data_IF_980451361289
#
_entry.id   IF_980451361289
#
_cell.length_a   1.000
_cell.length_b   1.000
_cell.length_c   1.000
_cell.angle_alpha   90.00
_cell.angle_beta   90.00
_cell.angle_gamma   90.00
#
_symmetry.space_group_name_H-M   'P 1'
#
loop_
_entity.id
_entity.type
_entity.pdbx_description
1 polymer ?
#
# COMPACT_ATOMS: atom_id res chain seq x y z
N UNK A 1 -3.96 5.67 14.11
CA UNK A 1 -5.03 4.87 13.85
C UNK A 1 -5.24 3.67 14.44
N UNK A 2 -4.02 2.84 14.10
CA UNK A 2 -3.77 1.16 14.10
C UNK A 2 -4.21 0.68 15.28
N UNK A 3 -3.65 1.44 16.40
CA UNK A 3 -3.74 1.22 17.56
C UNK A 3 -5.29 1.26 18.18
N UNK A 4 -6.22 2.06 17.42
CA UNK A 4 -7.35 2.17 17.44
C UNK A 4 -8.27 0.87 16.97
N UNK A 5 -7.92 0.33 16.00
CA UNK A 5 -8.51 -0.14 15.18
C UNK A 5 -9.11 -1.53 16.07
N UNK A 6 -8.56 -2.74 16.58
CA UNK A 6 -9.20 -3.42 17.74
C UNK A 6 -10.01 -3.28 19.10
N UNK A 7 -9.82 -1.97 19.34
CA UNK A 7 -10.56 -1.53 20.27
C UNK A 7 -12.05 -0.84 19.54
N UNK A 8 -12.16 -0.10 18.22
CA UNK A 8 -13.30 -0.27 17.75
C UNK A 8 -14.10 -1.00 17.07
N UNK A 9 -13.61 -2.11 16.47
CA UNK A 9 -13.73 -3.43 16.10
C UNK A 9 -14.29 -3.98 17.06
N UNK A 10 -14.06 -3.80 18.51
CA UNK A 10 -14.30 -4.77 19.54
C UNK A 10 -15.52 -4.51 19.79
N UNK A 11 -16.50 -5.55 21.14
CA UNK A 11 -17.89 -5.24 21.85
C UNK A 11 -17.22 -4.75 23.05
N UNK A 12 -16.40 -4.17 23.34
CA UNK A 12 -15.96 -3.61 24.44
C UNK A 12 -16.12 -2.00 24.59
N UNK A 13 -17.36 -1.62 25.17
CA UNK A 13 -18.03 -0.36 25.04
C UNK A 13 -17.20 0.77 26.51
N UNK A 14 -16.21 0.07 27.63
CA UNK A 14 -15.79 0.68 28.19
C UNK A 14 -14.29 1.08 27.95
N UNK A 15 -13.22 0.08 27.20
CA UNK A 15 -12.48 0.45 26.32
C UNK A 15 -13.05 1.33 25.49
N UNK A 16 -13.67 1.46 24.24
CA UNK A 16 -13.99 2.38 23.49
C UNK A 16 -14.30 3.93 24.15
N UNK A 17 -15.27 4.10 25.18
CA UNK A 17 -15.17 5.56 26.25
C UNK A 17 -14.15 5.55 26.70
N UNK A 18 -13.02 5.12 27.05
CA UNK A 18 -11.58 5.23 27.87
C UNK A 18 -10.89 5.72 26.68
N UNK A 19 -11.09 5.07 25.49
CA UNK A 19 -10.05 5.23 24.41
C UNK A 19 -10.51 6.56 23.70
N UNK A 20 -12.13 7.06 23.52
CA UNK A 20 -12.47 8.24 23.11
C UNK A 20 -12.38 9.56 24.16
N UNK A 21 -12.33 9.43 25.29
CA UNK A 21 -11.81 10.43 26.82
C UNK A 21 -9.97 10.79 26.44
N UNK A 22 -9.69 9.53 26.22
CA UNK A 22 -7.83 9.36 26.16
C UNK A 22 -7.77 10.26 24.99
N UNK A 23 -8.68 10.40 23.59
CA UNK A 23 -8.23 11.01 22.36
C UNK A 23 -8.41 12.95 22.45
N UNK A 24 -9.19 12.50 23.11
CA UNK A 24 -9.65 13.76 23.40
C UNK A 24 -8.83 15.52 24.32
N UNK A 25 -8.34 14.44 24.77
CA UNK A 25 -6.64 15.06 25.82
C UNK A 25 -5.42 14.67 24.77
N UNK A 26 -5.52 14.51 23.64
CA UNK A 26 -4.39 14.41 22.42
C UNK A 26 -3.16 12.88 23.02
N UNK A 27 -4.09 12.00 23.64
CA UNK A 27 -3.15 10.56 24.05
C UNK A 27 -2.58 9.82 22.66
N UNK A 28 -1.79 9.16 22.57
CA UNK A 28 -1.08 8.25 21.29
C UNK A 28 -1.58 6.74 22.08
N UNK A 29 -1.70 6.12 20.90
CA UNK A 29 -2.27 4.79 20.56
C UNK A 29 -1.70 3.98 19.89
N UNK A 30 -1.15 2.46 20.42
CA UNK A 30 -0.23 1.50 19.48
C UNK A 30 -0.71 0.27 19.09
N UNK A 31 -0.14 -0.15 18.24
CA UNK A 31 -0.92 -1.62 17.62
C UNK A 31 0.35 -2.59 17.90
N UNK A 32 0.11 -3.67 18.64
CA UNK A 32 1.26 -4.50 19.64
C UNK A 32 0.85 -5.81 18.78
N UNK A 33 1.09 -5.87 17.09
CA UNK A 33 0.96 -6.85 16.81
C UNK A 33 2.33 -7.98 16.33
N UNK A 34 3.08 -7.14 15.98
CA UNK A 34 4.41 -8.18 15.29
C UNK A 34 5.42 -8.40 16.76
N UNK A 35 6.32 -9.10 16.60
CA UNK A 35 6.94 -9.96 17.49
C UNK A 35 8.65 -10.14 16.39
N UNK A 36 9.51 -10.37 17.51
CA UNK A 36 10.79 -10.22 16.71
C UNK A 36 11.36 -11.56 15.85
N UNK A 37 10.92 -12.03 16.19
CA UNK A 37 11.35 -13.81 15.10
C UNK A 37 10.28 -13.97 14.20
N UNK A 38 9.29 -13.24 13.81
CA UNK A 38 7.97 -13.73 13.69
C UNK A 38 7.26 -12.93 12.11
N UNK A 39 7.84 -11.19 12.69
CA UNK A 39 7.31 -10.08 11.61
C UNK A 39 5.99 -10.21 10.86
N UNK A 40 6.24 -10.40 9.71
CA UNK A 40 4.95 -10.69 9.02
C UNK A 40 3.95 -12.31 9.24
N UNK A 41 4.58 -12.88 10.06
CA UNK A 41 3.84 -14.34 10.91
C UNK A 41 3.20 -14.49 11.65
N UNK A 42 2.18 -13.91 11.67
CA UNK A 42 1.20 -13.17 13.15
C UNK A 42 0.82 -14.53 13.45
N UNK A 43 0.69 -15.81 12.92
CA UNK A 43 0.24 -17.35 13.17
C UNK A 43 0.89 -17.76 14.52
N UNK A 44 2.44 -17.73 14.02
CA UNK A 44 3.22 -17.90 15.20
C UNK A 44 3.98 -17.01 16.68
N UNK A 45 2.75 -15.98 16.84
CA UNK A 45 2.88 -15.01 17.67
C UNK A 45 2.84 -16.24 19.09
N UNK A 46 3.54 -15.47 20.26
CA UNK A 46 4.15 -16.14 21.11
C UNK A 46 3.79 -14.93 22.14
N UNK A 47 3.54 -13.90 22.19
CA UNK A 47 2.87 -13.49 23.19
C UNK A 47 1.58 -13.85 23.93
N UNK A 48 1.44 -14.21 25.49
CA UNK A 48 0.18 -15.03 25.94
C UNK A 48 -0.12 -14.91 27.25
N UNK A 49 -1.46 -14.80 27.41
CA UNK A 49 -2.00 -14.61 28.45
C UNK A 49 -2.36 -15.75 29.44
N UNK A 50 -2.15 -15.47 30.27
CA UNK A 50 -1.81 -17.13 31.44
C UNK A 50 -3.07 -16.90 32.78
N UNK A 51 -3.83 -17.29 32.85
CA UNK A 51 -4.86 -17.17 33.86
C UNK A 51 -3.83 -17.09 35.24
N UNK A 52 -4.66 -16.16 36.36
CA UNK A 52 -4.09 -15.62 37.38
C UNK A 52 -4.30 -16.18 38.60
N UNK A 53 -5.58 -17.46 38.15
CA UNK A 53 -5.74 -17.73 39.66
C UNK A 53 -6.66 -17.12 40.36
N UNK A 54 -7.15 -15.42 40.30
CA UNK A 54 -7.75 -14.78 40.39
C UNK A 54 -8.80 -14.32 40.29
N UNK A 55 -9.05 -14.78 38.73
CA UNK A 55 -9.92 -14.20 37.83
C UNK A 55 -9.66 -13.39 37.07
N UNK A 56 -8.60 -13.13 36.98
CA UNK A 56 -8.05 -12.35 35.50
C UNK A 56 -6.52 -13.12 34.86
N UNK A 57 -5.63 -12.25 34.54
CA UNK A 57 -4.62 -12.61 33.62
C UNK A 57 -2.92 -12.31 33.78
N UNK A 58 -2.33 -12.70 33.47
CA UNK A 58 -0.96 -12.42 33.05
C UNK A 58 -0.96 -12.58 32.00
N UNK A 59 -0.62 -11.38 31.09
CA UNK A 59 0.58 -11.19 30.51
C UNK A 59 2.18 -11.52 29.77
N UNK A 60 2.43 -12.18 29.10
CA UNK A 60 4.10 -12.80 29.08
C UNK A 60 4.24 -12.37 27.38
N UNK A 61 5.65 -12.01 26.83
CA UNK A 61 5.87 -11.50 25.62
C UNK A 61 6.44 -10.51 25.20
N UNK A 62 6.78 -10.42 24.48
CA UNK A 62 7.20 -9.42 23.70
C UNK A 62 7.09 -8.81 22.23
N UNK A 63 7.19 -7.56 22.10
CA UNK A 63 6.53 -6.46 21.03
C UNK A 63 7.54 -6.28 20.20
N UNK A 64 7.68 -5.79 19.06
CA UNK A 64 8.99 -5.55 18.27
C UNK A 64 8.58 -4.55 16.75
N UNK A 65 9.09 -3.64 16.74
CA UNK A 65 8.51 -2.83 15.81
C UNK A 65 7.20 -2.00 16.09
N UNK A 66 6.71 -2.08 17.07
CA UNK A 66 5.59 -0.77 17.52
C UNK A 66 5.60 0.27 17.72
N UNK A 67 5.12 0.83 16.84
CA UNK A 67 4.91 2.39 16.42
C UNK A 67 4.37 3.12 17.42
N UNK A 68 4.80 3.99 18.36
CA UNK A 68 4.54 4.80 19.36
C UNK A 68 4.50 4.06 21.21
N UNK A 69 4.79 3.03 20.67
CA UNK A 69 4.48 1.89 21.77
C UNK A 69 5.78 2.29 23.11
N UNK A 70 6.31 3.24 23.04
CA UNK A 70 6.95 3.85 24.32
C UNK A 70 6.57 4.91 24.85
N UNK A 71 5.06 5.28 24.62
CA UNK A 71 4.24 6.47 24.55
C UNK A 71 3.13 6.08 25.06
N UNK A 72 2.57 5.24 24.46
CA UNK A 72 1.13 4.71 24.13
C UNK A 72 0.10 5.11 25.26
N UNK A 73 -0.91 4.98 25.45
CA UNK A 73 -1.81 5.24 26.69
C UNK A 73 -2.67 4.49 27.06
N UNK A 74 -2.67 3.82 25.16
CA UNK A 74 -3.64 2.25 25.12
C UNK A 74 -2.32 1.62 23.84
N UNK A 75 -2.09 0.16 24.50
CA UNK A 75 -1.60 -0.34 23.35
C UNK A 75 -2.44 -1.81 23.20
N UNK A 76 -3.24 -1.45 21.54
CA UNK A 76 -3.64 -3.28 21.19
C UNK A 76 -2.75 -4.10 21.04
N UNK A 77 -2.79 -4.93 22.11
CA UNK A 77 -1.52 -6.13 22.00
C UNK A 77 -2.67 -7.74 21.54
N UNK A 78 -2.05 -8.23 20.75
CA UNK A 78 -2.51 -9.34 20.03
C UNK A 78 -1.03 -10.37 21.07
N UNK A 79 -1.88 -11.50 21.54
CA UNK A 79 -1.67 -12.46 22.24
C UNK A 79 -2.23 -14.10 21.92
N UNK A 80 -1.89 -15.12 22.80
CA UNK A 80 -2.85 -16.11 22.85
C UNK A 80 -3.08 -16.44 24.18
N UNK A 81 -4.22 -17.29 24.42
CA UNK A 81 -5.00 -17.75 25.83
C UNK A 81 -4.26 -19.15 26.23
N UNK A 82 -3.47 -18.68 27.07
CA UNK A 82 -2.84 -20.27 27.71
C UNK A 82 -3.86 -20.69 28.70
N UNK A 83 -5.26 -21.02 28.64
CA UNK A 83 -6.54 -21.73 29.00
C UNK A 83 -6.69 -22.86 28.70
N UNK A 84 -5.96 -23.56 27.59
CA UNK A 84 -6.48 -24.86 27.04
C UNK A 84 -7.03 -24.85 25.42
N UNK A 85 -7.45 -23.52 25.31
CA UNK A 85 -7.87 -23.32 23.98
C UNK A 85 -6.99 -22.59 23.06
N UNK A 86 -5.72 -21.99 23.84
CA UNK A 86 -4.44 -21.71 22.42
C UNK A 86 -5.44 -20.51 21.27
N UNK A 87 -6.54 -19.60 22.49
CA UNK A 87 -7.33 -18.80 21.29
C UNK A 87 -6.48 -17.37 20.99
N UNK A 88 -6.84 -16.93 19.26
CA UNK A 88 -6.08 -15.72 19.52
C UNK A 88 -6.79 -14.75 20.78
N UNK A 89 -6.20 -13.63 20.81
CA UNK A 89 -7.31 -12.77 22.17
C UNK A 89 -6.42 -11.34 21.81
N UNK A 90 -6.81 -10.27 21.56
CA UNK A 90 -6.51 -8.83 21.77
C UNK A 90 -6.56 -7.75 23.05
N UNK A 91 -6.07 -7.33 23.79
CA UNK A 91 -6.30 -7.03 25.13
C UNK A 91 -5.71 -5.59 25.30
N UNK A 92 -5.76 -4.80 26.20
CA UNK A 92 -5.20 -3.82 26.20
C UNK A 92 -3.78 -3.36 27.34
N UNK A 93 -3.06 -3.12 26.83
CA UNK A 93 -1.83 -2.46 27.68
C UNK A 93 -1.12 -0.98 27.78
N UNK A 94 -0.56 -0.69 28.95
CA UNK A 94 -0.15 0.86 28.55
C UNK A 94 0.90 0.83 28.87
N UNK A 95 2.05 1.90 29.10
CA UNK A 95 3.48 1.57 29.02
C UNK A 95 3.71 2.12 30.23
N UNK A 96 3.06 2.84 31.33
CA UNK A 96 2.97 3.32 32.55
C UNK A 96 2.82 2.47 33.64
N UNK A 97 2.18 1.23 33.19
CA UNK A 97 2.55 0.00 34.44
C UNK A 97 4.08 -0.71 34.63
N UNK A 98 4.25 -0.71 35.63
CA UNK A 98 5.98 -1.65 35.64
C UNK A 98 5.91 -2.74 35.12
N UNK A 99 5.15 -3.68 34.99
CA UNK A 99 5.13 -5.37 34.36
C UNK A 99 5.26 -4.57 32.77
N UNK A 100 5.10 -3.56 31.96
CA UNK A 100 5.45 -2.97 30.95
C UNK A 100 6.55 -2.74 30.66
N UNK A 101 7.81 -3.09 30.10
CA UNK A 101 9.33 -2.81 29.90
C UNK A 101 9.79 -2.52 28.66
N UNK A 102 10.10 -1.30 28.41
CA UNK A 102 10.85 -0.63 27.20
C UNK A 102 11.84 -0.97 27.04
N UNK A 103 12.03 -1.89 26.62
CA UNK A 103 13.82 -2.23 26.21
C UNK A 103 14.68 -0.90 25.23
N UNK A 104 13.68 -0.68 23.87
CA UNK A 104 14.52 0.11 23.10
C UNK A 104 13.81 0.62 22.29
N UNK A 105 13.93 1.88 21.72
CA UNK A 105 13.49 2.31 20.65
C UNK A 105 14.26 1.59 19.42
N UNK A 106 13.69 1.14 18.08
CA UNK A 106 14.40 0.09 17.23
C UNK A 106 15.08 0.74 16.28
N UNK A 107 14.77 1.81 15.78
CA UNK A 107 14.73 2.40 14.12
C UNK A 107 15.62 4.13 14.95
N UNK A 108 16.71 4.60 14.33
CA UNK A 108 17.67 5.00 14.64
C UNK A 108 17.28 6.59 13.94
N UNK A 109 16.29 6.61 13.38
CA UNK A 109 15.48 8.03 12.58
C UNK A 109 14.37 8.48 13.79
N UNK A 110 13.75 7.49 14.04
CA UNK A 110 12.62 7.27 14.21
C UNK A 110 12.29 7.05 16.31
N UNK A 111 12.51 8.40 17.61
CA UNK A 111 12.29 7.78 18.79
C UNK A 111 11.37 6.95 19.55
N UNK A 112 10.06 6.89 18.19
CA UNK A 112 9.21 6.46 19.29
C UNK A 112 8.77 4.99 18.56
N UNK A 113 9.61 4.26 17.95
CA UNK A 113 9.33 2.96 17.40
C UNK A 113 10.37 1.82 18.20
N UNK A 114 9.06 1.04 18.72
CA UNK A 114 9.40 0.36 20.17
C UNK A 114 10.11 -1.02 20.09
N UNK A 115 10.40 -1.61 20.96
CA UNK A 115 10.54 -3.50 21.38
C UNK A 115 10.25 -3.24 22.87
N UNK A 116 9.21 -3.77 23.47
CA UNK A 116 8.60 -3.76 24.55
C UNK A 116 8.09 -5.33 25.05
N UNK A 117 8.74 -5.47 26.39
CA UNK A 117 8.18 -6.59 27.18
C UNK A 117 7.01 -6.45 28.11
N UNK A 118 6.21 -7.75 28.46
CA UNK A 118 5.37 -7.34 29.41
C UNK A 118 5.72 -9.05 30.19
N UNK A 119 5.95 -8.57 31.52
CA UNK A 119 6.57 -9.34 32.38
C UNK A 119 5.45 -9.65 33.43
N UNK A 120 4.60 -10.44 33.40
CA UNK A 120 3.24 -11.12 34.25
C UNK A 120 2.51 -10.14 34.32
N UNK A 121 2.03 -9.26 32.85
CA UNK A 121 1.55 -7.94 33.30
C UNK A 121 0.07 -7.86 32.99
N UNK A 122 -0.83 -7.64 34.38
CA UNK A 122 -1.61 -7.60 34.64
C UNK A 122 -2.80 -7.40 33.88
N UNK A 123 -3.52 -8.11 33.29
CA UNK A 123 -4.51 -7.99 32.36
C UNK A 123 -6.38 -8.46 33.20
N UNK A 124 -7.25 -7.86 33.21
CA UNK A 124 -8.42 -8.05 33.64
C UNK A 124 -9.25 -8.25 32.52
N UNK A 125 -10.86 -9.17 32.98
CA UNK A 125 -11.74 -8.80 32.20
C UNK A 125 -11.94 -7.59 31.13
N UNK A 126 -12.19 -6.32 31.74
CA UNK A 126 -12.31 -5.18 31.17
C UNK A 126 -11.28 -4.53 30.03
N UNK A 127 -9.87 -5.06 29.79
CA UNK A 127 -9.18 -4.75 29.41
C UNK A 127 -8.86 -5.77 27.91
N UNK A 128 -9.79 -6.87 27.93
CA UNK A 128 -9.92 -7.40 26.66
C UNK A 128 -10.77 -7.32 25.47
N UNK A 129 -10.19 -6.70 24.95
CA UNK A 129 -10.91 -6.56 23.45
C UNK A 129 -11.62 -7.27 22.74
N UNK A 130 -11.14 -8.71 21.88
CA UNK A 130 -11.90 -9.44 21.56
C UNK A 130 -10.89 -10.42 21.56
N UNK A 131 -11.66 -12.54 21.50
CA UNK A 131 -11.18 -13.19 21.57
C UNK A 131 -11.46 -14.19 20.08
N UNK A 132 -10.43 -15.24 19.79
CA UNK A 132 -10.90 -16.25 19.08
C UNK A 132 -11.02 -15.86 17.45
N UNK A 133 -11.73 -15.97 16.76
CA UNK A 133 -11.95 -15.63 15.34
C UNK A 133 -12.33 -13.92 15.07
N UNK A 134 -12.48 -13.76 16.17
CA UNK A 134 -13.31 -12.03 16.27
C UNK A 134 -11.78 -11.36 16.62
N UNK A 135 -10.90 -11.66 17.23
CA UNK A 135 -9.59 -11.09 17.21
C UNK A 135 -8.73 -11.38 15.81
N UNK A 136 -8.66 -12.30 15.64
CA UNK A 136 -8.08 -12.32 14.47
C UNK A 136 -8.46 -11.74 13.15
N UNK A 137 -9.58 -11.79 12.75
CA UNK A 137 -10.39 -10.87 11.87
C UNK A 137 -9.74 -9.07 12.64
N UNK A 138 -9.88 -8.65 13.34
CA UNK A 138 -9.73 -7.49 14.20
C UNK A 138 -8.00 -7.02 13.70
N UNK A 139 -6.97 -8.11 13.66
CA UNK A 139 -5.85 -8.21 13.17
C UNK A 139 -5.40 -8.07 12.13
N UNK A 140 -6.13 -8.42 11.47
CA UNK A 140 -6.22 -8.67 9.62
C UNK A 140 -7.14 -7.17 9.32
N UNK A 141 -7.90 -6.91 9.90
CA UNK A 141 -8.81 -5.71 9.27
C UNK A 141 -8.07 -4.49 9.67
N UNK A 142 -7.21 -4.20 10.65
CA UNK A 142 -6.40 -3.31 11.32
C UNK A 142 -5.21 -3.46 10.27
N UNK A 143 -4.32 -4.22 9.90
CA UNK A 143 -3.86 -4.38 9.48
C UNK A 143 -4.29 -3.98 7.25
N UNK A 144 -5.57 -3.80 7.58
CA UNK A 144 -5.84 -3.60 6.06
C UNK A 144 -6.11 -2.06 6.10
N UNK A 145 -6.09 -1.50 7.28
CA UNK A 145 -6.31 -0.42 7.34
C UNK A 145 -4.90 0.35 7.49
N UNK A 146 -4.51 -0.16 7.78
CA UNK A 146 -2.84 0.47 7.55
C UNK A 146 -2.02 0.33 6.19
N UNK A 147 -2.26 -0.86 5.72
CA UNK A 147 -2.29 -0.79 3.81
C UNK A 147 -2.83 0.39 3.22
N UNK A 148 -4.15 0.66 3.47
CA UNK A 148 -4.66 1.83 2.77
C UNK A 148 -3.92 3.21 3.40
N UNK A 149 -4.00 3.48 4.42
CA UNK A 149 -3.13 4.44 5.21
C UNK A 149 -1.98 4.73 4.39
N UNK A 150 -0.61 3.50 4.24
CA UNK A 150 -0.05 3.79 4.00
C UNK A 150 -0.01 4.72 2.02
N UNK A 151 -0.45 4.23 1.62
CA UNK A 151 -0.61 5.07 0.05
C UNK A 151 -0.67 6.75 -0.12
N UNK A 152 -1.34 7.06 0.59
CA UNK A 152 -2.00 8.63 1.08
C UNK A 152 -0.42 9.39 1.20
N UNK A 153 0.27 8.59 2.44
CA UNK A 153 1.23 9.01 2.97
C UNK A 153 2.15 9.07 2.10
N UNK A 154 2.71 8.01 1.46
CA UNK A 154 3.39 7.76 0.29
C UNK A 154 3.68 8.68 -0.68
N UNK A 155 2.17 9.55 -1.40
CA UNK A 155 2.28 10.05 -2.03
C UNK A 155 1.82 11.12 -1.60
N UNK A 156 1.93 11.71 -0.64
CA UNK A 156 2.23 12.90 -0.09
C UNK A 156 3.74 13.52 0.14
N UNK A 157 4.91 12.33 0.98
CA UNK A 157 6.06 12.73 0.45
C UNK A 157 6.81 12.88 -1.45
N UNK A 158 6.31 12.07 -1.79
CA UNK A 158 6.31 12.39 -3.95
C UNK A 158 6.17 13.75 -3.60
N UNK A 159 4.80 14.26 -3.13
CA UNK A 159 4.26 15.30 -4.23
C UNK A 159 4.77 16.80 -3.30
N UNK A 160 5.81 16.67 -2.18
CA UNK A 160 6.59 17.40 -1.47
C UNK A 160 7.53 17.78 -2.23
N UNK A 161 8.41 16.34 -2.40
CA UNK A 161 9.74 15.66 -3.04
C UNK A 161 9.61 17.04 -4.45
N UNK A 162 8.53 16.57 -4.97
CA UNK A 162 8.27 17.13 -6.27
C UNK A 162 8.32 18.40 -6.34
N UNK A 163 7.71 19.62 -5.78
CA UNK A 163 7.59 20.75 -5.61
C UNK A 163 8.53 21.37 -5.21
N UNK A 164 9.68 20.75 -4.59
CA UNK A 164 11.32 21.66 -3.92
C UNK A 164 11.94 21.26 -5.22
N UNK A 165 11.96 19.97 -6.12
CA UNK A 165 12.96 19.41 -7.10
C UNK A 165 12.55 20.33 -8.43
N UNK A 166 11.53 20.63 -8.49
CA UNK A 166 10.99 21.41 -9.65
C UNK A 166 11.28 22.76 -9.68
N UNK A 167 11.16 23.44 -8.39
CA UNK A 167 11.88 25.04 -8.17
C UNK A 167 12.85 25.11 -8.21
N UNK A 168 13.20 24.01 -7.70
CA UNK A 168 15.17 23.99 -7.69
C UNK A 168 15.99 24.07 -9.03
N UNK A 169 15.02 23.39 -9.70
CA UNK A 169 15.83 22.69 -11.03
C UNK A 169 15.23 23.66 -12.14
N UNK A 170 14.26 24.59 -12.48
CA UNK A 170 13.65 25.38 -13.10
C UNK A 170 14.40 26.86 -12.79
N UNK A 171 15.18 26.89 -11.97
CA UNK A 171 15.39 28.44 -11.19
C UNK A 171 17.21 28.05 -10.92
N UNK A 172 17.90 26.97 -11.72
CA UNK A 172 19.45 26.58 -11.78
C UNK A 172 19.63 26.84 -13.19
N UNK A 173 20.69 27.57 -13.28
CA UNK A 173 21.53 27.27 -14.75
C UNK A 173 22.64 26.70 -14.62
N UNK A 174 22.88 25.48 -15.72
CA UNK A 174 24.26 25.22 -15.72
C UNK A 174 24.60 25.32 -17.27
N UNK A 175 25.67 25.20 -17.59
CA UNK A 175 26.23 24.75 -18.92
C UNK A 175 25.53 26.10 -19.62
N UNK A 176 25.13 26.87 -19.23
CA UNK A 176 24.11 28.27 -20.43
C UNK A 176 22.87 27.95 -20.37
N UNK A 177 22.11 26.69 -19.41
CA UNK A 177 20.37 26.31 -20.28
C UNK A 177 20.44 26.30 -18.71
N UNK A 178 18.90 26.51 -18.36
CA UNK A 178 18.18 25.60 -17.10
C UNK A 178 17.86 24.21 -17.24
N UNK A 179 18.59 23.81 -15.95
CA UNK A 179 18.35 22.50 -16.13
C UNK A 179 16.82 21.65 -16.06
N UNK A 180 16.05 22.32 -16.20
CA UNK A 180 14.95 21.94 -16.60
C UNK A 180 14.91 21.99 -18.34
N UNK A 181 15.97 22.50 -18.84
CA UNK A 181 15.49 22.27 -20.56
C UNK A 181 16.40 21.30 -21.02
N UNK A 182 17.37 20.36 -19.74
CA UNK A 182 17.74 19.66 -20.30
C UNK A 182 17.39 18.08 -20.61
N UNK A 183 17.33 17.56 -21.67
CA UNK A 183 16.19 16.16 -21.80
C UNK A 183 16.07 15.46 -21.35
N UNK A 184 17.43 14.96 -20.47
CA UNK A 184 17.01 13.76 -19.23
C UNK A 184 16.56 14.25 -18.17
N UNK A 185 16.87 15.57 -17.95
CA UNK A 185 16.17 16.24 -16.41
C UNK A 185 14.72 16.53 -16.91
N UNK A 186 14.44 16.85 -17.96
CA UNK A 186 12.95 16.97 -18.37
C UNK A 186 12.27 15.19 -17.96
N UNK A 187 12.80 14.56 -18.79
CA UNK A 187 12.29 12.61 -18.84
C UNK A 187 12.29 12.63 -17.12
N UNK A 188 13.09 12.84 -16.22
CA UNK A 188 13.41 12.28 -14.98
C UNK A 188 11.97 13.00 -14.35
N UNK A 189 11.60 14.27 -14.52
CA UNK A 189 10.37 15.13 -14.47
C UNK A 189 8.97 14.36 -14.80
N UNK A 190 8.71 14.22 -16.16
CA UNK A 190 7.82 13.82 -16.83
C UNK A 190 7.21 12.52 -16.17
N UNK A 191 8.43 11.24 -16.05
CA UNK A 191 8.26 9.58 -15.73
C UNK A 191 7.99 10.42 -14.10
N UNK A 192 8.52 10.57 -13.06
CA UNK A 192 7.92 11.09 -12.19
C UNK A 192 6.48 12.00 -11.40
N UNK A 193 6.69 13.20 -12.46
CA UNK A 193 4.91 13.58 -12.22
C UNK A 193 3.93 12.69 -13.00
N UNK A 194 4.39 11.93 -14.34
CA UNK A 194 3.28 10.75 -14.53
C UNK A 194 2.84 9.57 -13.39
N UNK A 195 4.07 9.00 -12.52
CA UNK A 195 3.88 7.70 -11.77
C UNK A 195 3.19 8.61 -10.39
N UNK A 196 3.39 9.92 -10.22
CA UNK A 196 2.63 10.68 -8.69
C UNK A 196 1.11 10.23 -9.24
N UNK A 197 0.69 11.34 -10.35
CA UNK A 197 -0.59 11.21 -10.70
C UNK A 197 -1.49 10.12 -10.69
N UNK A 198 -0.59 8.92 -11.12
CA UNK A 198 -1.34 7.14 -11.56
C UNK A 198 -1.52 7.46 -9.95
N UNK A 199 -0.39 7.36 -9.04
CA UNK A 199 -0.92 7.16 -7.84
C UNK A 199 -2.07 7.57 -6.98
N UNK A 200 -2.00 9.42 -7.31
CA UNK A 200 -3.45 10.10 -6.91
C UNK A 200 -4.56 9.42 -7.55
N UNK A 201 -4.79 9.05 -8.82
CA UNK A 201 -6.07 8.51 -9.40
C UNK A 201 -6.27 7.19 -9.03
N UNK A 202 -5.44 6.46 -9.15
CA UNK A 202 -5.31 4.73 -8.22
C UNK A 202 -5.92 4.75 -6.74
N UNK A 203 -5.26 5.87 -5.63
CA UNK A 203 -5.51 6.32 -4.65
C UNK A 203 -6.52 6.86 -4.42
N UNK A 204 -7.10 7.75 -4.66
CA UNK A 204 -8.72 8.11 -4.60
C UNK A 204 -9.81 7.02 -4.91
N UNK A 205 -10.20 6.61 -6.32
CA UNK A 205 -10.75 5.34 -6.27
C UNK A 205 -10.42 4.48 -5.19
N UNK A 206 -9.51 3.71 -4.93
CA UNK A 206 -9.74 2.73 -3.85
C UNK A 206 -10.19 2.92 -2.92
N UNK A 207 -10.39 4.41 -2.01
CA UNK A 207 -10.63 5.48 -1.27
C UNK A 207 -12.49 5.14 -1.55
N UNK A 208 -12.72 5.06 -2.73
CA UNK A 208 -14.37 4.88 -2.85
C UNK A 208 -15.05 3.62 -2.45
N UNK A 209 -13.79 2.82 -3.18
CA UNK A 209 -14.38 1.47 -2.74
C UNK A 209 -13.89 0.56 -1.30
N UNK A 210 -13.22 1.47 -0.71
CA UNK A 210 -12.79 1.23 0.75
C UNK A 210 -14.07 1.38 1.57
N UNK A 211 -14.34 2.81 1.48
CA UNK A 211 -15.77 3.43 1.93
C UNK A 211 -16.81 2.39 1.70
N UNK A 212 -17.14 1.69 0.55
CA UNK A 212 -18.33 1.18 0.03
C UNK A 212 -17.93 -0.38 0.62
N UNK A 213 -17.22 -0.56 1.52
CA UNK A 213 -17.03 -1.80 2.01
C UNK A 213 -18.04 -2.64 3.02
N UNK A 214 -18.03 -3.75 3.10
CA UNK A 214 -19.26 -4.56 3.58
C UNK A 214 -19.00 -5.57 3.55
N UNK A 215 -20.21 -6.57 3.70
CA UNK A 215 -20.26 -8.10 3.70
C UNK A 215 -20.43 -8.21 2.58
N UNK A 216 -21.11 -7.48 1.88
CA UNK A 216 -21.69 -7.65 0.18
C UNK A 216 -20.73 -7.56 -0.78
N UNK A 217 -19.78 -6.47 -0.45
CA UNK A 217 -18.63 -5.72 -1.50
C UNK A 217 -17.13 -5.80 -0.55
N UNK A 218 -16.37 -6.63 -1.21
CA UNK A 218 -15.37 -7.03 -0.27
C UNK A 218 -14.51 -6.45 -1.90
N UNK A 219 -13.96 -6.02 -2.40
CA UNK A 219 -13.08 -5.96 -3.45
C UNK A 219 -12.31 -5.10 -3.06
N UNK A 220 -12.39 -3.95 -1.82
CA UNK A 220 -11.39 -3.61 -1.38
C UNK A 220 -10.26 -4.46 -0.85
N UNK A 221 -10.42 -5.41 -1.00
CA UNK A 221 -9.41 -6.38 0.11
C UNK A 221 -8.77 -6.81 -1.55
N UNK A 222 -8.77 -6.38 -2.72
CA UNK A 222 -7.77 -6.18 -3.92
C UNK A 222 -6.70 -5.11 -3.63
N UNK A 223 -7.74 -4.04 -3.46
CA UNK A 223 -7.13 -2.85 -4.20
C UNK A 223 -6.01 -2.22 -2.99
N UNK A 224 -6.88 -2.58 -1.28
CA UNK A 224 -5.68 -2.26 -0.62
C UNK A 224 -4.49 -2.83 -0.52
N UNK A 225 -3.97 -3.95 -0.86
CA UNK A 225 -2.70 -4.13 -0.67
C UNK A 225 -2.01 -3.87 -2.18
N UNK A 226 -3.24 -3.82 -3.16
CA UNK A 226 -2.70 -2.82 -4.41
C UNK A 226 -1.92 -1.66 -4.28
N UNK A 227 -2.97 -0.88 -2.96
CA UNK A 227 -2.29 0.28 -3.17
C UNK A 227 -0.81 0.36 -2.38
N UNK A 228 -0.75 -0.96 -1.21
CA UNK A 228 0.24 -0.90 -0.27
C UNK A 228 1.08 -1.02 -1.15
N UNK A 229 1.24 -2.15 -2.21
CA UNK A 229 2.41 -2.64 -3.21
C UNK A 229 3.05 -1.47 -3.90
N UNK A 230 1.69 -1.20 -4.70
CA UNK A 230 2.41 -0.54 -5.91
C UNK A 230 2.54 0.97 -6.03
N UNK A 231 1.97 1.42 -4.67
CA UNK A 231 1.48 2.99 -4.44
C UNK A 231 3.16 3.20 -4.00
N UNK A 232 3.65 2.64 -2.78
CA UNK A 232 4.89 2.65 -2.45
C UNK A 232 6.48 2.71 -2.75
N UNK A 233 5.61 0.81 -4.41
CA UNK A 233 7.25 1.04 -4.91
C UNK A 233 7.06 2.22 -6.22
N UNK A 234 5.95 2.56 -6.70
CA UNK A 234 5.66 4.03 -7.58
C UNK A 234 6.63 5.48 -6.37
N UNK A 235 6.19 5.32 -5.29
CA UNK A 235 6.53 6.34 -4.49
C UNK A 235 8.09 6.34 -4.49
N UNK A 236 9.03 5.07 -3.84
CA UNK A 236 10.00 4.75 -4.14
C UNK A 236 11.25 5.53 -5.45
N UNK A 237 10.52 4.82 -6.18
CA UNK A 237 10.59 5.40 -8.06
C UNK A 237 10.67 6.83 -7.96
N UNK A 238 9.85 7.54 -7.81
CA UNK A 238 9.55 8.72 -7.91
C UNK A 238 10.60 9.55 -7.09
N UNK A 239 11.32 9.21 -5.83
CA UNK A 239 11.80 9.63 -5.15
C UNK A 239 13.45 9.55 -5.57
N UNK A 240 13.51 8.44 -6.55
CA UNK A 240 14.82 8.31 -6.81
C UNK A 240 15.28 8.98 -8.42
N UNK A 241 14.13 9.13 -9.17
CA UNK A 241 14.02 9.95 -10.15
C UNK A 241 14.00 11.69 -9.66
N UNK A 242 13.95 12.03 -9.23
CA UNK A 242 13.39 13.43 -7.98
C UNK A 242 14.98 13.47 -7.77
N UNK A 243 15.88 12.62 -6.98
CA UNK A 243 17.23 13.07 -6.39
C UNK A 243 18.20 12.89 -7.83
N UNK A 244 18.17 12.05 -8.68
CA UNK A 244 18.84 12.78 -9.48
C UNK A 244 19.19 14.06 -9.96
N UNK A 245 18.12 14.28 -10.20
CA UNK A 245 17.96 15.91 -10.54
C UNK A 245 18.38 17.10 -9.45
N UNK A 246 18.20 16.31 -8.34
CA UNK A 246 18.21 17.01 -7.07
C UNK A 246 20.52 17.26 -7.52
N UNK A 247 20.88 16.10 -7.22
CA UNK A 247 21.86 15.39 -7.19
C UNK A 247 22.50 15.72 -5.77
N UNK A 248 24.17 16.02 -5.84
CA UNK A 248 24.49 15.80 -4.32
C UNK A 248 23.79 17.02 -3.16
N UNK A 249 23.06 17.91 -3.59
CA UNK A 249 22.25 18.66 -2.49
C UNK A 249 21.28 17.90 -2.05
N UNK A 250 20.73 16.92 -2.39
CA UNK A 250 19.99 15.97 -1.87
C UNK A 250 20.75 15.14 -0.18
N UNK A 251 22.01 15.65 -0.13
CA UNK A 251 23.05 15.15 1.14
C UNK A 251 22.99 16.12 2.05
N UNK A 252 22.68 17.39 1.73
CA UNK A 252 22.69 18.76 2.39
C UNK A 252 21.35 18.45 3.85
N UNK A 253 21.94 18.77 5.26
CA UNK A 253 20.64 18.44 6.43
C UNK A 253 19.56 19.11 6.12
N UNK A 254 19.73 20.22 5.31
CA UNK A 254 18.53 21.12 5.25
C UNK A 254 17.58 21.50 4.40
N UNK A 255 17.62 19.98 3.27
CA UNK A 255 17.06 19.23 1.91
C UNK A 255 16.03 18.41 2.58
N UNK A 256 15.12 18.63 2.20
CA UNK A 256 13.79 17.58 2.51
C UNK A 256 14.40 16.40 2.08
N UNK A 257 15.28 16.39 0.65
CA UNK A 257 15.76 15.03 0.48
C UNK A 257 16.51 13.99 1.46
N UNK A 258 17.39 14.49 1.70
CA UNK A 258 18.10 14.37 3.25
C UNK A 258 17.66 13.26 4.15
N UNK A 259 16.30 13.03 4.58
CA UNK A 259 15.26 12.62 5.35
C UNK A 259 14.34 11.94 4.40
N UNK A 260 13.73 11.97 3.56
CA UNK A 260 12.74 11.42 2.73
C UNK A 260 12.94 10.23 2.13
N UNK A 261 14.50 10.40 1.52
CA UNK A 261 15.10 9.33 0.52
C UNK A 261 15.29 7.67 1.52
N UNK A 262 15.68 7.95 3.12
CA UNK A 262 15.83 7.09 3.70
C UNK A 262 14.37 6.36 4.38
N UNK A 263 13.17 7.92 4.15
CA UNK A 263 11.77 7.27 4.70
C UNK A 263 10.86 6.50 4.01
N UNK A 264 10.92 7.08 2.27
CA UNK A 264 10.53 6.75 1.80
C UNK A 264 10.41 5.51 1.59
N UNK A 265 11.56 4.24 1.66
CA UNK A 265 11.72 2.97 1.40
C UNK A 265 11.24 1.92 3.04
N UNK A 266 10.77 2.59 3.98
CA UNK A 266 10.05 2.09 4.92
C UNK A 266 8.53 1.80 4.98
N UNK A 267 7.81 2.29 3.96
CA UNK A 267 6.59 2.23 3.25
C UNK A 267 5.96 0.81 2.93
N UNK A 268 7.05 0.65 1.78
CA UNK A 268 6.93 -0.97 1.11
C UNK A 268 7.61 -1.76 1.94
N UNK A 269 8.28 -1.93 2.84
CA UNK A 269 8.33 -2.58 4.22
C UNK A 269 7.89 -3.12 5.08
N UNK A 270 6.80 -1.95 5.40
CA UNK A 270 5.73 -2.26 6.56
C UNK A 270 4.16 -2.96 6.20
N UNK A 271 3.49 -3.18 7.20
CA UNK A 271 1.96 -4.05 6.66
C UNK A 271 2.10 -5.44 5.83
N UNK A 272 3.28 -5.99 6.08
CA UNK A 272 3.35 -6.82 5.27
C UNK A 272 4.41 -6.49 4.02
N UNK A 273 5.42 -6.99 3.81
CA UNK A 273 6.06 -6.50 2.10
C UNK A 273 5.51 -6.68 1.36
N UNK A 274 5.98 -6.39 0.37
CA UNK A 274 5.93 -5.90 -0.92
C UNK A 274 5.03 -7.54 -1.55
N UNK A 275 6.08 -8.40 -1.43
CA UNK A 275 6.34 -10.03 -1.87
C UNK A 275 4.87 -10.16 -0.66
N UNK A 276 5.01 -10.50 0.02
CA UNK A 276 3.72 -10.76 1.17
C UNK A 276 2.43 -10.36 0.22
N UNK A 277 2.24 -9.35 0.12
CA UNK A 277 1.16 -8.51 -0.22
C UNK A 277 0.68 -9.04 -1.78
N UNK A 278 2.18 -8.98 -2.41
CA UNK A 278 1.45 -9.44 -4.15
C UNK A 278 1.26 -11.52 -4.19
N UNK A 279 1.57 -11.82 -3.27
CA UNK A 279 1.24 -13.24 -2.88
C UNK A 279 -0.04 -13.20 -2.71
N UNK A 280 -0.17 -12.37 -1.34
CA UNK A 280 -1.65 -12.51 -1.78
C UNK A 280 -2.83 -12.09 -2.52
N UNK A 281 -2.70 -10.84 -3.03
CA UNK A 281 -3.54 -10.17 -4.43
C UNK A 281 -3.65 -11.75 -5.60
N UNK A 282 -2.36 -12.46 -5.88
CA UNK A 282 -2.74 -13.65 -6.61
C UNK A 282 -3.90 -14.18 -5.96
N UNK A 283 -4.67 -14.63 -4.96
CA UNK A 283 -5.43 -15.43 -4.70
C UNK A 283 -6.85 -15.05 -5.30
N UNK A 284 -6.57 -13.53 -6.13
CA UNK A 284 -7.80 -12.84 -6.56
C UNK A 284 -8.18 -12.61 -8.68
N UNK A 285 -6.34 -13.33 -8.78
CA UNK A 285 -6.80 -13.68 -10.17
C UNK A 285 -7.62 -14.16 -10.98
N UNK A 286 -8.12 -15.12 -10.86
CA UNK A 286 -9.36 -16.07 -11.46
C UNK A 286 -10.25 -15.36 -11.13
N UNK A 287 -10.93 -14.90 -9.97
CA UNK A 287 -12.12 -13.86 -9.73
C UNK A 287 -11.73 -12.73 -10.66
N UNK A 288 -11.08 -11.98 -10.97
CA UNK A 288 -10.73 -10.85 -11.17
C UNK A 288 -10.94 -10.82 -13.10
N UNK A 289 -10.59 -11.79 -13.71
CA UNK A 289 -10.59 -12.16 -15.29
C UNK A 289 -11.79 -13.26 -15.51
N UNK A 290 -11.85 -14.12 -14.87
CA UNK A 290 -13.10 -15.20 -15.43
C UNK A 290 -14.25 -15.30 -15.12
N UNK A 291 -14.04 -14.77 -14.03
CA UNK A 291 -15.46 -14.86 -13.30
C UNK A 291 -16.59 -13.36 -12.12
N UNK A 292 -16.35 -12.12 -13.84
CA UNK A 292 -17.03 -10.94 -12.94
C UNK A 292 -18.00 -10.99 -12.53
N UNK A 293 -18.73 -10.62 -11.40
CA UNK A 293 -19.80 -10.33 -11.25
C UNK A 293 -20.34 -8.45 -11.39
N UNK A 294 -21.35 -8.34 -11.52
CA UNK A 294 -22.59 -7.00 -11.35
C UNK A 294 -22.36 -6.62 -10.50
N UNK A 295 -21.87 -5.68 -10.52
CA UNK A 295 -22.29 -4.91 -9.09
C UNK A 295 -23.01 -3.15 -9.44
N UNK A 296 -23.70 -2.52 -8.69
CA UNK A 296 -23.79 -1.14 -8.01
C UNK A 296 -22.52 -0.73 -8.34
N UNK A 297 -22.60 0.68 -9.49
CA UNK A 297 -21.32 1.44 -9.82
C UNK A 297 -21.34 2.36 -8.51
N UNK A 298 -20.13 2.11 -7.91
CA UNK A 298 -19.47 2.99 -6.09
C UNK A 298 -19.27 4.66 -6.55
N UNK A 299 -20.35 5.35 -6.52
CA UNK A 299 -20.23 6.75 -6.41
C UNK A 299 -18.83 7.57 -5.93
N UNK A 300 -17.95 8.20 -6.02
CA UNK A 300 -17.38 9.47 -5.52
C UNK A 300 -17.95 9.70 -4.33
N UNK A 301 -17.19 9.66 -3.19
CA UNK A 301 -17.87 10.23 -2.20
C UNK A 301 -16.79 11.17 -1.90
N UNK A 302 -16.81 12.50 -1.60
CA UNK A 302 -16.04 13.44 -0.98
C UNK A 302 -16.75 14.20 0.51
N UNK A 303 -17.51 13.39 0.99
CA UNK A 303 -17.86 13.48 2.30
C UNK A 303 -16.91 13.06 3.63
N UNK A 304 -16.20 14.17 4.14
CA UNK A 304 -15.73 14.13 5.29
C UNK A 304 -16.40 13.98 6.59
N UNK A 305 -17.59 13.01 6.51
CA UNK A 305 -18.39 12.51 7.65
C UNK A 305 -17.76 11.89 8.96
N UNK A 306 -17.33 11.10 8.51
CA UNK A 306 -16.82 10.12 9.48
C UNK A 306 -16.05 8.85 8.43
N UNK A 307 -15.01 8.55 9.43
CA UNK A 307 -14.31 6.98 9.50
C UNK A 307 -15.15 6.12 9.21
N UNK A 308 -16.18 6.10 10.09
CA UNK A 308 -16.48 4.33 10.14
C UNK A 308 -16.43 3.29 9.29
N UNK A 309 -16.37 3.54 7.79
CA UNK A 309 -16.07 3.06 7.00
C UNK A 309 -14.92 1.68 7.42
N UNK A 310 -13.69 2.33 7.93
CA UNK A 310 -12.33 1.50 8.53
C UNK A 310 -13.00 0.75 8.87
N UNK A 311 -13.85 0.40 9.81
CA UNK A 311 -14.15 -0.71 10.74
C UNK A 311 -15.17 -1.16 10.00
N UNK A 312 -16.35 -0.84 9.28
CA UNK A 312 -16.94 -1.68 8.73
C UNK A 312 -16.71 -3.06 7.44
N UNK A 313 -15.90 -3.44 8.07
CA UNK A 313 -14.92 -4.58 7.01
C UNK A 313 -15.68 -5.70 7.14
N UNK A 314 -15.95 -6.50 6.32
CA UNK A 314 -16.37 -7.94 6.77
C UNK A 314 -15.17 -8.99 6.65
N UNK A 315 -15.37 -10.51 6.83
CA UNK A 315 -14.54 -11.14 7.20
C UNK A 315 -13.20 -11.49 6.41
N UNK A 316 -11.95 -11.61 6.85
CA UNK A 316 -10.69 -11.40 5.82
C UNK A 316 -10.31 -13.21 5.36
N UNK A 317 -11.28 -13.70 5.22
CA UNK A 317 -11.06 -15.44 5.04
C UNK A 317 -11.94 -15.16 3.52
N UNK A 318 -11.61 -16.58 2.85
CA UNK A 318 -12.54 -16.94 1.70
C UNK A 318 -11.81 -15.75 0.07
N UNK A 319 -10.52 -15.38 0.34
CA UNK A 319 -10.14 -14.40 -0.57
C UNK A 319 -10.34 -15.11 -2.12
N UNK A 320 -10.30 -16.08 -2.74
CA UNK A 320 -10.34 -16.83 -3.52
C UNK A 320 -11.84 -16.76 -4.43
N UNK A 321 -12.69 -16.66 -3.31
CA UNK A 321 -13.77 -16.32 -3.91
C UNK A 321 -14.73 -14.72 -3.75
N UNK A 322 -13.47 -14.00 -3.62
CA UNK A 322 -14.37 -12.70 -3.83
C UNK A 322 -14.73 -11.93 -5.57
N UNK A 323 -15.58 -11.98 -5.81
CA UNK A 323 -15.81 -11.61 -6.90
C UNK A 323 -15.70 -10.18 -7.25
N UNK A 324 -15.31 -9.90 -8.52
CA UNK A 324 -15.13 -8.44 -9.11
C UNK A 324 -16.14 -7.78 -9.98
N UNK A 325 -16.37 -6.84 -10.20
CA UNK A 325 -16.82 -6.27 -11.75
C UNK A 325 -15.97 -6.04 -13.09
N UNK A 326 -16.64 -6.64 -13.94
CA UNK A 326 -15.76 -6.59 -15.05
C UNK A 326 -14.78 -5.30 -15.99
N UNK A 327 -13.72 -5.54 -15.36
CA UNK A 327 -12.70 -4.24 -15.89
C UNK A 327 -12.78 -4.41 -17.59
N UNK A 328 -13.05 -5.31 -18.47
CA UNK A 328 -13.27 -4.26 -19.85
C UNK A 328 -13.90 -3.18 -20.38
N UNK A 329 -15.11 -2.47 -19.84
CA UNK A 329 -15.76 -1.82 -20.02
C UNK A 329 -15.26 -0.07 -20.08
N UNK A 330 -14.57 -0.49 -18.90
CA UNK A 330 -13.46 1.29 -18.55
C UNK A 330 -12.33 1.23 -19.40
N UNK A 331 -11.65 0.21 -19.67
CA UNK A 331 -10.35 0.35 -20.65
C UNK A 331 -11.00 0.58 -22.04
N UNK A 332 -12.34 -0.40 -22.01
CA UNK A 332 -12.74 0.13 -23.59
C UNK A 332 -13.34 1.56 -24.04
N UNK A 333 -13.64 2.30 -22.79
CA UNK A 333 -14.45 3.62 -23.34
C UNK A 333 -12.55 4.64 -23.67
N UNK A 334 -11.50 4.24 -23.38
CA UNK A 334 -10.08 5.01 -23.54
C UNK A 334 -9.52 3.94 -24.65
N UNK A 335 -9.73 3.29 -25.27
CA UNK A 335 -9.09 2.32 -26.48
C UNK A 335 -8.24 3.15 -27.73
N UNK A 336 -9.27 4.50 -27.77
CA UNK A 336 -8.82 5.23 -28.87
C UNK A 336 -7.23 5.87 -28.41
N UNK A 337 -7.17 5.80 -27.38
CA UNK A 337 -5.49 6.62 -26.55
C UNK A 337 -4.54 5.41 -27.00
N UNK A 338 -3.54 5.66 -27.90
CA UNK A 338 -2.51 4.81 -28.82
C UNK A 338 -2.10 3.71 -27.17
N UNK A 339 -1.34 4.48 -26.49
CA UNK A 339 -0.75 3.87 -25.02
C UNK A 339 -1.87 2.94 -24.27
N UNK A 340 -3.10 3.52 -23.92
CA UNK A 340 -3.93 2.42 -23.38
C UNK A 340 -4.34 1.35 -24.64
N UNK A 341 -4.55 1.17 -25.84
CA UNK A 341 -4.91 0.32 -26.82
C UNK A 341 -3.88 -0.71 -26.69
N UNK A 342 -2.30 0.14 -26.67
CA UNK A 342 -1.28 -1.28 -26.61
C UNK A 342 -1.80 -1.97 -24.91
N UNK A 343 -1.62 -1.23 -24.15
CA UNK A 343 -1.85 -1.44 -22.57
C UNK A 343 -3.25 -2.83 -22.74
N UNK A 344 -4.61 -2.57 -23.41
CA UNK A 344 -4.99 -3.46 -23.78
C UNK A 344 -4.70 -5.04 -24.32
N UNK A 345 -4.15 -4.57 -25.47
CA UNK A 345 -2.80 -5.85 -26.04
C UNK A 345 -2.40 -6.86 -25.13
N UNK A 346 -1.42 -5.94 -24.05
CA UNK A 346 -0.64 -6.53 -23.11
C UNK A 346 -1.62 -7.50 -22.02
N UNK A 347 -2.71 -6.80 -21.73
CA UNK A 347 -3.92 -7.86 -21.01
C UNK A 347 -4.13 -8.81 -21.48
N UNK A 348 -4.32 -8.69 -22.80
CA UNK A 348 -5.71 -9.68 -23.46
C UNK A 348 -3.87 -11.06 -23.80
N UNK A 349 -3.17 -10.72 -23.90
CA UNK A 349 -1.83 -11.94 -23.87
C UNK A 349 -1.56 -11.87 -22.58
N UNK A 350 -1.65 -11.68 -21.26
CA UNK A 350 -1.08 -11.98 -20.06
C UNK A 350 -2.67 -13.02 -19.50
N UNK A 351 -4.17 -12.25 -20.08
CA UNK A 351 -5.09 -12.89 -20.07
C UNK A 351 -5.40 -14.75 -20.87
N UNK A 352 -4.42 -14.65 -21.64
CA UNK A 352 -4.41 -15.67 -22.51
C UNK A 352 -3.61 -16.30 -22.10
N UNK A 353 -2.12 -15.98 -21.68
CA UNK A 353 -1.65 -16.96 -20.67
C UNK A 353 -1.62 -17.56 -19.71
N UNK A 354 -2.99 -17.03 -19.19
CA UNK A 354 -3.18 -17.88 -18.05
C UNK A 354 -4.32 -18.57 -17.80
N UNK A 355 -4.90 -18.54 -19.26
CA UNK A 355 -6.02 -19.49 -19.67
C UNK A 355 -5.39 -20.92 -20.19
N UNK A 356 -4.42 -20.43 -21.09
CA UNK A 356 -3.35 -21.68 -21.61
C UNK A 356 -2.16 -22.35 -21.45
N UNK A 357 -1.52 -21.28 -20.75
CA UNK A 357 -0.45 -21.62 -20.10
C UNK A 357 -0.31 -21.56 -17.90
N UNK A 358 -1.04 -21.48 -17.83
CA UNK A 358 -1.47 -21.60 -16.65
C UNK A 358 -0.19 -21.76 -15.62
N UNK A 359 0.50 -21.36 -15.05
CA UNK A 359 1.61 -22.30 -14.05
C UNK A 359 0.99 -23.53 -13.36
N UNK A 360 1.88 -24.22 -13.04
CA UNK A 360 2.42 -25.27 -12.72
C UNK A 360 2.03 -25.21 -11.08
N UNK A 361 2.12 -26.30 -10.38
CA UNK A 361 2.07 -26.17 -8.97
C UNK A 361 3.32 -25.69 -8.67
N UNK A 362 4.48 -26.20 -8.80
CA UNK A 362 5.99 -25.68 -8.63
C UNK A 362 6.09 -24.57 -9.15
N UNK A 363 5.52 -23.77 -10.14
CA UNK A 363 5.58 -22.43 -10.76
C UNK A 363 5.25 -21.85 -9.61
N UNK A 364 3.92 -21.85 -9.03
CA UNK A 364 2.73 -21.25 -8.02
C UNK A 364 3.39 -21.56 -6.58
N UNK A 365 4.18 -22.52 -6.29
CA UNK A 365 5.17 -22.45 -5.24
C UNK A 365 6.33 -21.41 -4.93
N UNK A 366 6.89 -21.19 -6.47
CA UNK A 366 8.64 -20.67 -6.66
C UNK A 366 8.19 -18.76 -6.53
N UNK A 367 7.99 -18.27 -5.45
CA UNK A 367 7.84 -16.93 -5.28
C UNK A 367 8.83 -16.03 -6.58
N UNK A 368 10.23 -16.46 -7.04
CA UNK A 368 10.93 -16.46 -8.10
C UNK A 368 9.94 -16.18 -9.29
N UNK A 369 8.86 -17.07 -9.29
CA UNK A 369 8.10 -17.22 -10.82
C UNK A 369 6.83 -16.25 -10.47
N UNK A 370 6.38 -16.75 -9.22
CA UNK A 370 5.02 -16.09 -8.67
C UNK A 370 5.02 -14.65 -8.77
N UNK A 371 5.82 -14.13 -8.15
CA UNK A 371 5.79 -12.61 -7.93
C UNK A 371 6.05 -12.07 -8.91
N UNK A 372 6.99 -11.87 -10.51
CA UNK A 372 6.40 -11.06 -11.34
C UNK A 372 5.41 -11.51 -12.06
N UNK A 373 4.42 -12.44 -11.89
CA UNK A 373 2.95 -12.62 -12.10
C UNK A 373 1.87 -11.90 -11.47
N UNK A 374 2.48 -11.95 -10.22
CA UNK A 374 1.54 -11.17 -9.44
C UNK A 374 2.04 -9.24 -9.37
N UNK A 375 2.96 -8.98 -9.42
CA UNK A 375 3.13 -7.78 -10.34
C UNK A 375 2.57 -6.88 -11.91
N UNK A 376 2.49 -8.24 -12.30
CA UNK A 376 1.89 -7.84 -13.98
C UNK A 376 0.47 -7.77 -13.77
N UNK A 377 -0.33 -8.69 -12.99
CA UNK A 377 -1.64 -8.58 -12.62
C UNK A 377 -2.39 -7.68 -11.78
N UNK A 378 -0.94 -6.87 -10.67
CA UNK A 378 -1.25 -5.43 -9.91
C UNK A 378 -1.64 -4.24 -10.80
N UNK A 379 -0.91 -4.11 -12.05
CA UNK A 379 -0.98 -2.95 -12.86
C UNK A 379 -2.05 -3.18 -13.98
N UNK A 380 -2.43 -4.42 -13.95
CA UNK A 380 -3.65 -4.33 -14.38
C UNK A 380 -4.70 -3.66 -13.54
N UNK A 381 -4.86 -3.90 -12.13
CA UNK A 381 -5.84 -3.63 -11.51
C UNK A 381 -5.35 -2.31 -11.49
N UNK A 382 -4.04 -1.57 -10.85
CA UNK A 382 -3.66 -0.29 -11.34
C UNK A 382 -4.23 0.64 -12.25
N UNK A 383 -4.29 0.08 -13.71
CA UNK A 383 -4.88 0.72 -14.68
C UNK A 383 -6.48 0.96 -14.95
N UNK A 384 -6.88 -0.19 -14.20
CA UNK A 384 -8.55 -0.39 -14.32
C UNK A 384 -8.87 1.22 -13.10
N UNK A 385 -8.10 0.85 -12.44
CA UNK A 385 -8.57 1.86 -10.84
C UNK A 385 -8.36 3.23 -11.43
N UNK A 386 -6.81 3.99 -11.93
CA UNK A 386 -6.76 5.15 -12.69
C UNK A 386 -7.69 5.38 -13.97
N UNK A 387 -8.06 4.51 -14.86
CA UNK A 387 -9.59 4.94 -15.83
C UNK A 387 -10.43 5.50 -15.17
N UNK A 388 -10.94 4.56 -14.19
CA UNK A 388 -11.92 4.66 -13.60
C UNK A 388 -12.65 6.07 -12.86
N UNK A 389 -11.10 6.55 -12.15
CA UNK A 389 -10.72 7.73 -11.54
C UNK A 389 -10.79 9.30 -12.70
N UNK A 390 -9.89 8.56 -13.77
CA UNK A 390 -9.67 9.88 -15.09
C UNK A 390 -11.05 10.01 -15.67
N UNK A 391 -11.88 8.93 -15.52
CA UNK A 391 -13.56 9.38 -16.20
C UNK A 391 -13.94 10.08 -15.55
N UNK A 392 -14.02 9.93 -13.66
CA UNK A 392 -14.68 10.80 -13.11
C UNK A 392 -14.36 12.51 -12.96
N UNK A 393 -12.92 12.63 -12.91
CA UNK A 393 -12.51 13.44 -12.88
C UNK A 393 -12.64 14.33 -14.30
N UNK A 394 -12.83 13.56 -15.51
CA UNK A 394 -12.45 14.05 -17.29
C UNK A 394 -11.30 14.70 -16.88
N UNK A 395 -10.09 13.86 -16.75
CA UNK A 395 -9.30 13.96 -16.62
C UNK A 395 -8.31 14.22 -18.52
N UNK A 396 -7.53 14.94 -18.27
CA UNK A 396 -6.96 15.59 -20.12
C UNK A 396 -6.23 14.24 -20.53
N UNK A 397 -7.18 13.67 -21.53
CA UNK A 397 -6.65 12.46 -22.22
C UNK A 397 -4.99 12.31 -22.70
N UNK A 398 -4.78 13.51 -22.82
CA UNK A 398 -2.77 13.40 -22.77
C UNK A 398 -2.19 13.41 -21.84
N UNK A 399 -2.60 13.41 -20.59
CA UNK A 399 -2.34 12.86 -19.47
C UNK A 399 -2.43 11.12 -18.60
N UNK A 400 -3.98 10.92 -19.75
CA UNK A 400 -3.51 9.58 -19.76
C UNK A 400 -3.19 8.71 -20.15
N UNK A 401 -2.61 9.29 -21.54
CA UNK A 401 -2.18 8.20 -22.71
C UNK A 401 -0.51 8.32 -22.37
N UNK A 402 -0.24 9.46 -21.32
CA UNK A 402 0.91 9.56 -21.17
C UNK A 402 1.35 8.43 -19.55
N UNK A 403 0.36 8.58 -18.98
CA UNK A 403 0.55 7.75 -17.68
C UNK A 403 0.58 6.17 -18.02
N UNK A 404 -0.69 5.43 -19.39
CA UNK A 404 0.02 4.29 -19.51
C UNK A 404 1.35 4.16 -20.61
N UNK A 405 1.52 5.07 -21.14
CA UNK A 405 3.13 4.95 -22.03
C UNK A 405 4.45 4.31 -20.39
N UNK A 406 4.07 4.72 -19.28
CA UNK A 406 4.82 4.39 -18.63
C UNK A 406 4.29 2.51 -18.19
N UNK A 407 3.34 2.77 -17.80
CA UNK A 407 2.66 1.20 -18.15
C UNK A 407 2.90 0.19 -18.59
N UNK A 408 2.84 0.61 -19.51
CA UNK A 408 3.25 -0.39 -20.99
C UNK A 408 4.96 -1.12 -20.64
N UNK A 409 5.46 0.01 -20.05
CA UNK A 409 6.66 -0.44 -20.38
C UNK A 409 7.21 -1.33 -19.06
N UNK A 410 6.64 -0.98 -17.88
CA UNK A 410 6.40 -1.65 -16.72
C UNK A 410 6.04 -2.95 -16.56
N UNK A 411 5.08 -3.06 -17.52
CA UNK A 411 4.13 -4.35 -18.06
C UNK A 411 5.24 -5.37 -18.87
N UNK A 412 5.90 -4.87 -19.82
CA UNK A 412 6.91 -5.43 -20.35
C UNK A 412 8.17 -5.85 -19.71
N UNK A 413 8.10 -5.42 -18.40
CA UNK A 413 9.79 -5.54 -17.53
C UNK A 413 9.27 -6.33 -17.02
N UNK A 414 7.89 -6.72 -16.60
CA UNK A 414 7.78 -7.93 -15.34
C UNK A 414 7.39 -9.31 -16.63
N UNK A 415 7.22 -8.71 -17.86
CA UNK A 415 7.05 -10.13 -18.95
C UNK A 415 8.83 -10.47 -18.90
N UNK A 416 9.77 -9.74 -19.53
CA UNK A 416 10.84 -9.89 -19.58
C UNK A 416 11.72 -10.76 -18.06
N UNK A 417 10.84 -10.66 -16.64
CA UNK A 417 11.62 -11.22 -15.60
C UNK A 417 10.76 -12.76 -15.47
N UNK A 418 9.84 -13.23 -16.06
CA UNK A 418 9.09 -14.08 -16.22
C UNK A 418 9.91 -14.88 -17.44
N UNK A 419 9.88 -14.53 -18.77
CA UNK A 419 10.92 -14.76 -19.61
C UNK A 419 12.02 -15.53 -19.06
N UNK A 420 12.58 -14.75 -18.69
CA UNK A 420 14.38 -15.38 -18.55
C UNK A 420 14.12 -16.35 -17.07
N UNK A 421 12.86 -16.80 -16.49
CA UNK A 421 13.03 -17.68 -15.14
C UNK A 421 13.28 -19.18 -16.04
N UNK A 422 14.17 -20.16 -15.30
CA UNK A 422 14.54 -21.42 -15.48
C UNK A 422 13.13 -22.55 -15.64
N UNK A 423 11.95 -22.05 -15.00
CA UNK A 423 10.62 -22.84 -14.87
C UNK A 423 10.11 -22.31 -15.84
N UNK A 424 10.27 -21.46 -16.40
CA UNK A 424 9.19 -20.76 -17.50
C UNK A 424 9.12 -21.83 -18.53
N UNK A 425 8.08 -22.32 -19.10
CA UNK A 425 7.95 -23.37 -20.49
C UNK A 425 7.82 -22.52 -21.56
N UNK A 426 7.94 -23.07 -22.71
CA UNK A 426 8.17 -22.50 -23.97
C UNK A 426 6.87 -21.43 -24.90
N UNK A 427 5.40 -22.09 -23.98
CA UNK A 427 4.11 -21.74 -24.29
C UNK A 427 4.17 -20.16 -23.33
N UNK A 428 4.74 -19.94 -22.25
CA UNK A 428 4.54 -18.76 -21.53
C UNK A 428 5.68 -17.94 -21.85
N UNK A 429 6.74 -18.29 -22.26
CA UNK A 429 8.16 -18.00 -23.27
C UNK A 429 7.31 -16.93 -24.44
N UNK A 430 6.89 -17.19 -24.93
CA UNK A 430 5.84 -17.07 -26.44
C UNK A 430 5.14 -16.05 -25.39
N UNK A 431 4.36 -16.27 -24.31
CA UNK A 431 3.25 -15.09 -24.25
C UNK A 431 4.32 -13.83 -23.76
N UNK A 432 5.38 -13.91 -22.67
CA UNK A 432 5.95 -12.92 -22.17
C UNK A 432 6.55 -12.31 -24.09
N UNK A 433 7.21 -12.97 -24.55
CA UNK A 433 7.77 -12.71 -26.11
C UNK A 433 6.90 -11.43 -26.55
N UNK A 434 5.55 -12.02 -26.90
CA UNK A 434 4.31 -10.97 -27.71
C UNK A 434 4.09 -9.96 -26.77
N UNK A 435 4.40 -10.18 -25.18
CA UNK A 435 3.91 -8.59 -24.33
C UNK A 435 4.91 -7.47 -24.72
N UNK A 436 6.13 -8.26 -24.27
CA UNK A 436 7.60 -7.55 -24.44
C UNK A 436 7.44 -6.61 -26.01
N UNK A 437 6.98 -7.15 -27.00
CA UNK A 437 6.82 -6.75 -28.97
C UNK A 437 6.25 -5.57 -28.56
N UNK A 438 4.72 -5.28 -27.85
CA UNK A 438 4.32 -3.99 -27.55
C UNK A 438 5.08 -3.45 -26.90
N UNK A 439 5.38 -1.97 -27.55
CA UNK A 439 5.89 -0.94 -27.62
C UNK A 439 4.63 0.14 -27.23
N UNK A 440 5.08 0.87 -25.93
CA UNK A 440 4.55 2.60 -25.91
C UNK A 440 4.83 3.47 -26.83
N UNK A 441 3.88 3.64 -27.48
CA UNK A 441 3.26 4.74 -28.85
C UNK A 441 4.05 6.22 -28.07
N UNK A 442 4.78 7.08 -28.40
CA UNK A 442 5.28 7.81 -28.21
C UNK A 442 4.86 9.12 -29.66
N UNK A 443 4.42 9.92 -28.58
CA UNK A 443 3.26 11.46 -28.52
C UNK A 443 4.22 12.77 -28.52
N UNK A 444 5.20 13.18 -29.14
CA UNK A 444 5.85 14.30 -28.96
C UNK A 444 4.78 15.65 -28.44
N UNK A 445 3.62 15.66 -29.24
CA UNK A 445 3.28 17.43 -29.16
C UNK A 445 2.46 16.56 -27.68
N UNK A 446 1.80 15.77 -27.67
CA UNK A 446 1.21 16.00 -26.47
C UNK A 446 1.90 15.12 -24.74
N UNK A 447 3.09 15.15 -25.18
CA UNK A 447 4.54 14.84 -23.75
C UNK A 447 4.67 16.67 -23.92
N UNK A 448 5.07 17.23 -24.68
CA UNK A 448 5.48 18.78 -24.84
C UNK A 448 4.04 19.39 -23.95
N UNK A 449 2.87 19.13 -24.70
CA UNK A 449 1.57 20.03 -24.34
C UNK A 449 1.38 19.38 -22.33
N UNK A 450 1.67 17.94 -21.90
CA UNK A 450 1.81 17.42 -20.32
C UNK A 450 3.07 18.41 -20.05
N UNK A 451 4.50 18.59 -20.31
CA UNK A 451 5.03 19.25 -19.72
C UNK A 451 5.03 20.63 -19.49
N UNK A 452 4.25 21.48 -20.55
CA UNK A 452 4.37 22.82 -20.32
C UNK A 452 2.93 22.78 -19.37
N UNK A 453 1.64 22.52 -19.33
CA UNK A 453 0.76 22.54 -18.89
C UNK A 453 0.56 22.60 -17.28
N UNK A 454 0.94 21.02 -17.17
CA UNK A 454 0.82 20.51 -15.94
C UNK A 454 2.29 20.04 -14.79
N UNK A 455 3.44 20.18 -15.29
CA UNK A 455 4.64 19.78 -14.54
C UNK A 455 5.65 21.37 -14.67
N UNK A 456 6.05 21.74 -16.03
CA UNK A 456 7.22 22.78 -14.97
C UNK A 456 5.91 23.78 -14.82
N UNK A 457 4.35 23.97 -14.47
CA UNK A 457 3.94 25.13 -14.42
C UNK A 457 3.53 25.00 -12.53
N UNK A 458 4.49 24.20 -12.24
CA UNK A 458 4.48 23.87 -10.78
C UNK A 458 5.85 24.51 -9.87
N UNK A 459 6.40 25.42 -10.67
CA UNK A 459 7.21 25.35 -10.66
C UNK A 459 6.90 27.33 -9.39
N UNK A 460 7.43 27.45 -8.27
CA UNK A 460 7.02 27.86 -7.13
C UNK A 460 6.07 27.70 -6.46
N UNK A 461 4.90 26.57 -6.98
CA UNK A 461 3.45 26.28 -5.88
C UNK A 461 4.19 26.10 -4.14
N UNK A 462 5.56 25.33 -4.20
CA UNK A 462 6.20 25.35 -2.96
C UNK A 462 8.16 25.87 -2.44
N UNK A 463 7.91 26.94 -1.50
CA UNK A 463 9.40 27.57 -2.01
C UNK A 463 10.33 26.34 -0.83
N UNK A 464 11.49 26.12 -0.65
CA UNK A 464 12.37 25.87 -0.06
C UNK A 464 12.14 26.35 1.44
N UNK A 465 11.92 26.02 2.62
CA UNK A 465 12.64 27.70 3.36
C UNK A 465 14.12 27.38 3.46
N UNK A 466 14.45 28.51 3.33
CA UNK A 466 16.18 28.85 3.06
C UNK A 466 17.05 28.31 4.59
#
# INVERSE_FOLDING_TARGET
ILGLGPIWMSGNETAKKKAAALLKEGAIFAFGLSERTHGADIYSTETSLHPDGKGGWQARGEKYYIGNGNEAEMVSTLGKVRDGSDDYCFFVTNFRNKAFELKRNVISHQEYVAQFALNDYPVTEADILSRGPAAWDSALNTVNIGKFNIGPASIGACQHAFYEAITHAANRTLYGFRVTDMPHVKKNFMDAWLRLMGMKLYQRRATDYFRNAGADDRRYLLYNPTSKMKVTLQSEEVIALLWDVIAAKGFERDTYFSTVAGDIKGPSKLEGTVHVNVQLIRKFIKGFFFHPKTYAPVAPDFSLKDDLFLFNQGTASGLGKVPFHDYGPVFAEFRDLPNVAAFIQQIGLFRGMLEKAFPDKMQEMDPSFSLPMGEMFSIVVYGQLILEQAKIDRLDQDVVNQIFDFMVRDFSRFALEIYGKHTTNDRQREYCKEIMLILSVPEPSQYEKVWETYVIALNGEYEMTK
#
